data_IF_448415247606
#
_entry.id   IF_448415247606
#
_cell.length_a   1.000
_cell.length_b   1.000
_cell.length_c   1.000
_cell.angle_alpha   90.00
_cell.angle_beta   90.00
_cell.angle_gamma   90.00
#
_symmetry.space_group_name_H-M   'P 1'
#
loop_
_entity.id
_entity.type
_entity.pdbx_description
1 polymer ?
#
# COMPACT_ATOMS: atom_id res chain seq x y z
N UNK A 1 9.07 -13.96 15.55
CA UNK A 1 7.97 -12.92 14.78
C UNK A 1 7.97 -13.74 13.37
N UNK A 2 6.76 -13.83 13.06
CA UNK A 2 6.40 -14.41 12.03
C UNK A 2 7.08 -13.78 10.59
N UNK A 3 7.81 -14.02 9.73
CA UNK A 3 7.87 -13.87 8.48
C UNK A 3 7.06 -12.55 7.83
N UNK A 4 5.85 -12.91 7.90
CA UNK A 4 4.62 -12.38 7.21
C UNK A 4 4.39 -10.77 8.31
N UNK A 5 5.10 -11.35 9.16
CA UNK A 5 4.87 -9.89 10.11
C UNK A 5 6.02 -8.74 9.87
N UNK A 6 7.18 -9.31 9.71
CA UNK A 6 8.47 -8.53 9.40
C UNK A 6 8.32 -7.66 7.98
N UNK A 7 7.35 -8.99 6.92
CA UNK A 7 7.24 -8.47 5.13
C UNK A 7 6.20 -7.22 5.74
N UNK A 8 4.91 -7.44 6.64
CA UNK A 8 4.43 -6.41 6.47
C UNK A 8 4.61 -5.34 7.29
N UNK A 9 5.51 -5.30 8.33
CA UNK A 9 6.17 -4.06 8.65
C UNK A 9 7.04 -3.20 7.73
N UNK A 10 7.95 -4.14 6.73
CA UNK A 10 8.42 -3.80 5.76
C UNK A 10 7.91 -3.03 4.57
N UNK A 11 7.00 -3.59 4.13
CA UNK A 11 5.79 -2.86 3.03
C UNK A 11 5.64 -1.93 3.82
N UNK A 12 5.07 -1.59 5.04
CA UNK A 12 4.58 -0.07 5.66
C UNK A 12 5.39 1.00 5.87
N UNK A 13 6.89 0.79 6.01
CA UNK A 13 7.43 1.38 5.66
C UNK A 13 7.80 2.04 4.21
N UNK A 14 8.02 1.52 3.39
CA UNK A 14 8.30 1.49 1.45
C UNK A 14 7.13 1.84 1.46
N UNK A 15 5.53 1.69 1.95
CA UNK A 15 4.76 2.11 1.18
C UNK A 15 4.77 4.05 1.61
N UNK A 16 4.68 3.98 3.00
CA UNK A 16 5.25 5.59 3.48
C UNK A 16 6.32 6.30 2.80
N UNK A 17 7.32 5.67 2.70
CA UNK A 17 8.79 6.80 1.89
C UNK A 17 7.93 7.04 0.50
N UNK A 18 7.83 6.08 -0.22
CA UNK A 18 7.17 5.88 -1.45
C UNK A 18 6.12 6.71 -1.34
N UNK A 19 5.04 7.16 -0.62
CA UNK A 19 4.21 7.83 -0.84
C UNK A 19 4.11 9.60 -0.07
N UNK A 20 5.09 9.57 0.77
CA UNK A 20 5.61 10.74 0.40
C UNK A 20 6.54 11.40 -0.27
N UNK A 21 7.52 10.51 -0.86
CA UNK A 21 7.98 10.82 -2.64
C UNK A 21 6.80 11.65 -3.80
N UNK A 22 5.76 10.34 -3.21
CA UNK A 22 4.88 10.84 -4.64
C UNK A 22 4.18 12.25 -3.95
N UNK A 23 3.81 12.39 -2.80
CA UNK A 23 3.27 13.46 -2.09
C UNK A 23 4.40 15.11 -2.44
N UNK A 24 5.25 14.37 -2.63
CA UNK A 24 6.50 15.94 -3.02
C UNK A 24 6.01 16.02 -4.19
N UNK A 25 6.11 15.28 -5.09
CA UNK A 25 5.72 15.82 -6.64
C UNK A 25 4.44 15.79 -7.10
N UNK A 26 3.53 15.48 -6.62
CA UNK A 26 2.54 15.97 -7.10
C UNK A 26 1.80 16.93 -6.07
N UNK A 27 2.55 17.13 -4.84
CA UNK A 27 2.17 18.21 -3.98
C UNK A 27 0.08 17.74 -3.82
N UNK A 28 0.00 16.71 -4.10
CA UNK A 28 -1.30 15.87 -3.73
C UNK A 28 -1.75 15.69 -2.05
N UNK A 29 -2.27 16.43 -1.25
CA UNK A 29 -2.40 16.03 0.41
C UNK A 29 -3.53 14.94 0.30
N UNK A 30 -4.50 14.83 -0.97
CA UNK A 30 -5.04 13.05 -1.08
C UNK A 30 -4.09 11.81 -1.30
N UNK A 31 -2.75 11.94 -1.38
CA UNK A 31 -1.94 10.99 -1.96
C UNK A 31 -1.42 10.57 -0.29
N UNK A 32 -1.14 12.04 0.06
CA UNK A 32 -0.65 11.53 1.72
C UNK A 32 -1.64 10.78 2.43
N UNK A 33 -2.59 11.84 2.40
CA UNK A 33 -3.70 11.05 3.60
C UNK A 33 -3.54 10.10 3.16
N UNK A 34 -3.77 8.88 1.76
CA UNK A 34 -4.00 7.65 1.59
C UNK A 34 -2.58 6.97 2.13
N UNK A 35 -1.69 7.25 1.56
CA UNK A 35 -0.28 6.61 2.01
C UNK A 35 -0.80 6.48 3.57
N UNK A 36 -0.98 7.26 4.54
CA UNK A 36 -0.60 7.37 6.00
C UNK A 36 -1.85 6.61 6.24
N UNK A 37 -2.97 6.34 5.64
CA UNK A 37 -3.67 5.46 5.80
C UNK A 37 -3.46 3.74 5.47
N UNK A 38 -2.76 3.59 4.44
CA UNK A 38 -2.13 2.35 3.85
C UNK A 38 -0.73 1.77 4.77
N UNK A 39 -0.29 3.08 5.30
CA UNK A 39 1.12 2.31 6.48
C UNK A 39 0.61 1.79 7.84
N UNK A 40 -0.67 2.91 8.11
CA UNK A 40 -1.45 2.28 9.38
C UNK A 40 -2.09 1.06 9.35
N UNK A 41 -2.69 0.84 8.03
CA UNK A 41 -3.32 -0.59 8.00
C UNK A 41 -2.64 -1.56 7.98
N UNK A 42 -1.57 -1.68 6.80
CA UNK A 42 -0.14 -2.88 6.95
C UNK A 42 0.13 -3.30 8.59
N UNK A 43 0.23 -1.87 9.67
CA UNK A 43 1.00 -2.05 10.53
C UNK A 43 0.69 -2.61 11.27
N UNK A 44 -0.95 -2.14 11.36
CA UNK A 44 -2.70 -2.90 11.94
C UNK A 44 -2.55 -4.50 11.96
N UNK A 45 -2.47 -4.81 10.60
CA UNK A 45 -2.03 -6.21 10.27
C UNK A 45 -0.54 -7.03 10.53
N UNK A 46 -0.02 -6.13 10.69
CA UNK A 46 1.39 -6.76 11.28
C UNK A 46 0.78 -7.11 13.03
N UNK A 47 0.16 -5.95 13.47
CA UNK A 47 -0.01 -6.22 14.71
C UNK A 47 -0.70 -7.62 15.10
N UNK A 48 -2.10 -7.53 14.12
CA UNK A 48 -2.75 -8.89 14.62
C UNK A 48 -2.40 -10.28 14.26
N UNK A 49 -1.43 -10.03 13.05
CA UNK A 49 -0.34 -11.43 12.64
C UNK A 49 0.50 -11.75 13.98
N UNK A 50 1.06 -10.64 14.47
CA UNK A 50 2.00 -10.88 15.40
C UNK A 50 1.45 -11.17 16.77
N UNK A 51 -0.15 -11.28 17.09
CA UNK A 51 -0.58 -11.19 18.33
C UNK A 51 -1.48 -12.21 18.62
N UNK A 52 -1.58 -12.95 17.36
CA UNK A 52 -2.31 -14.28 16.81
C UNK A 52 -4.21 -13.85 16.99
N UNK A 53 -4.27 -12.42 17.31
CA UNK A 53 -6.01 -12.28 17.57
C UNK A 53 -6.41 -11.89 16.04
N UNK A 54 -7.30 -12.25 15.59
CA UNK A 54 -8.30 -12.25 14.83
C UNK A 54 -7.56 -12.08 12.68
N UNK A 55 -6.84 -13.40 12.59
CA UNK A 55 -6.66 -13.63 11.31
C UNK A 55 -7.07 -12.66 10.28
N UNK A 56 -8.44 -12.70 10.54
CA UNK A 56 -9.52 -12.23 9.28
C UNK A 56 -8.89 -10.69 9.01
N UNK A 57 -8.36 -9.83 10.25
CA UNK A 57 -7.70 -8.20 10.17
C UNK A 57 -7.45 -8.21 8.97
N UNK A 58 -6.11 -8.97 9.94
CA UNK A 58 -4.49 -9.05 9.34
C UNK A 58 -4.54 -8.95 7.82
N UNK A 59 -5.70 -9.91 7.13
CA UNK A 59 -5.99 -10.58 5.59
C UNK A 59 -6.77 -9.05 4.67
N UNK A 60 -8.01 -8.34 5.62
CA UNK A 60 -8.75 -7.79 5.27
C UNK A 60 -8.20 -6.38 4.87
N UNK A 61 -7.22 -6.10 5.90
CA UNK A 61 -6.94 -4.45 5.80
C UNK A 61 -5.37 -4.36 4.90
N UNK A 62 -4.21 -5.29 4.86
CA UNK A 62 -3.83 -5.33 3.37
C UNK A 62 -4.61 -5.22 2.33
N UNK A 63 -5.59 -6.33 2.16
CA UNK A 63 -6.58 -6.20 0.73
C UNK A 63 -7.29 -4.50 0.74
N UNK A 64 -7.95 -4.11 1.19
CA UNK A 64 -8.45 -2.72 1.26
C UNK A 64 -7.39 -1.58 0.95
N UNK A 65 -6.29 -1.91 1.54
CA UNK A 65 -5.10 -0.48 1.36
C UNK A 65 -4.63 -1.22 -0.82
N UNK A 66 -4.18 -2.49 -1.07
CA UNK A 66 -4.33 -2.75 -2.35
C UNK A 66 -5.51 -2.04 -3.04
N UNK A 67 -6.81 -2.46 -2.59
CA UNK A 67 -7.76 -1.51 -3.50
C UNK A 67 -7.57 -0.47 -3.84
N UNK A 68 -7.76 0.21 -2.30
CA UNK A 68 -7.61 1.93 -2.68
C UNK A 68 -6.59 2.54 -3.55
N UNK A 69 -4.99 1.90 -3.26
CA UNK A 69 -3.89 2.50 -4.38
C UNK A 69 -3.91 1.43 -5.38
N UNK A 70 -4.68 0.34 -5.90
CA UNK A 70 -5.12 0.21 -7.17
C UNK A 70 -6.14 1.01 -8.08
N UNK A 71 -7.27 1.21 -7.71
CA UNK A 71 -7.74 2.17 -8.23
C UNK A 71 -7.05 3.67 -8.47
N UNK A 72 -6.30 4.31 -7.55
CA UNK A 72 -6.03 5.65 -8.18
C UNK A 72 -4.89 5.26 -8.86
N UNK A 73 -3.94 4.38 -9.23
CA UNK A 73 -2.98 3.73 -9.78
C UNK A 73 -3.55 3.49 -11.42
N UNK A 74 -4.71 3.24 -11.75
CA UNK A 74 -5.57 2.86 -13.10
C UNK A 74 -5.59 4.12 -13.14
N UNK A 75 -6.76 5.17 -12.59
CA UNK A 75 -6.69 6.54 -12.48
C UNK A 75 -5.43 7.09 -13.17
N UNK A 76 -4.61 7.15 -12.47
CA UNK A 76 -2.98 8.09 -13.09
C UNK A 76 -2.39 7.91 -14.24
N UNK A 77 -2.86 6.14 -14.25
CA UNK A 77 -2.21 5.57 -15.92
C UNK A 77 -3.38 5.89 -17.08
N UNK A 78 -4.29 5.93 -17.11
CA UNK A 78 -5.62 6.27 -17.52
C UNK A 78 -5.22 8.01 -17.82
N UNK A 79 -4.72 9.00 -17.14
CA UNK A 79 -4.67 10.66 -17.03
C UNK A 79 -3.24 10.43 -17.78
N UNK A 80 -2.43 9.81 -17.20
CA UNK A 80 -1.10 10.10 -18.21
C UNK A 80 -1.07 9.67 -19.34
N UNK A 81 -2.37 9.21 -20.14
CA UNK A 81 -2.32 8.97 -21.31
C UNK A 81 -2.33 10.06 -21.98
N UNK A 82 -2.68 11.57 -21.61
CA UNK A 82 -3.34 12.90 -21.52
C UNK A 82 -1.61 13.85 -21.24
N UNK A 83 -1.44 13.72 -20.32
CA UNK A 83 -0.54 14.61 -19.94
C UNK A 83 0.97 13.57 -19.16
N UNK A 84 1.60 13.68 -19.99
CA UNK A 84 2.88 12.51 -20.16
C UNK A 84 3.92 12.67 -18.89
N UNK A 85 3.61 14.02 -18.11
CA UNK A 85 4.24 14.56 -17.01
C UNK A 85 3.96 13.33 -15.94
N UNK A 86 2.76 12.98 -15.78
CA UNK A 86 2.19 12.21 -15.20
C UNK A 86 3.06 10.77 -14.64
N UNK A 87 3.30 10.22 -15.76
CA UNK A 87 3.77 8.67 -16.36
C UNK A 87 4.76 8.12 -14.86
N UNK A 88 5.70 9.11 -14.38
CA UNK A 88 6.71 8.56 -13.15
C UNK A 88 5.33 8.15 -12.01
N UNK A 89 4.59 9.57 -11.80
CA UNK A 89 3.63 9.44 -10.65
C UNK A 89 2.94 7.85 -10.76
N UNK A 90 2.27 7.45 -12.07
CA UNK A 90 1.81 6.56 -12.54
C UNK A 90 2.18 5.23 -12.04
N UNK A 91 3.82 5.23 -12.71
CA UNK A 91 4.71 4.37 -12.23
C UNK A 91 4.78 3.65 -10.91
N UNK A 92 4.91 5.23 -9.71
CA UNK A 92 5.10 4.95 -8.55
C UNK A 92 4.19 4.16 -7.82
N UNK A 93 2.72 4.56 -8.29
CA UNK A 93 1.37 4.80 -7.57
C UNK A 93 1.46 2.41 -8.01
N UNK A 94 1.72 2.22 -9.11
CA UNK A 94 1.57 0.85 -9.45
C UNK A 94 2.62 -0.07 -8.73
N UNK A 95 3.34 0.56 -8.34
CA UNK A 95 4.61 0.01 -7.83
C UNK A 95 4.06 -0.36 -5.79
N UNK A 96 3.22 1.06 -5.69
CA UNK A 96 3.25 0.91 -4.15
C UNK A 96 1.47 -0.16 -3.99
N UNK A 97 0.75 -0.20 -4.96
CA UNK A 97 -0.46 -1.13 -5.19
C UNK A 97 0.29 -2.46 -5.23
N UNK A 98 1.48 -2.73 -5.82
CA UNK A 98 1.95 -3.93 -6.19
C UNK A 98 2.21 -4.74 -5.09
N UNK A 99 3.34 -3.61 -3.84
CA UNK A 99 3.90 -4.05 -2.86
C UNK A 99 2.08 -4.30 -1.67
N UNK A 100 1.68 -3.76 -2.00
CA UNK A 100 0.45 -4.01 -1.25
C UNK A 100 -0.56 -5.26 -1.42
N UNK A 101 -0.14 -5.63 -2.66
CA UNK A 101 -0.91 -6.79 -3.38
C UNK A 101 -0.49 -8.27 -2.76
N UNK A 102 1.55 -8.18 -2.68
CA UNK A 102 2.19 -8.90 -2.22
C UNK A 102 1.72 -8.86 -0.79
N UNK A 103 1.85 -7.81 0.29
CA UNK A 103 1.07 -7.86 1.23
C UNK A 103 0.15 -9.25 1.43
N UNK A 104 -0.79 -8.54 0.97
CA UNK A 104 -2.31 -9.64 1.35
C UNK A 104 -2.38 -10.89 0.89
N UNK A 105 -1.74 -11.09 -0.38
CA UNK A 105 -1.06 -12.66 -0.70
C UNK A 105 -0.26 -13.03 0.18
N UNK A 106 0.63 -12.70 0.58
CA UNK A 106 1.52 -13.39 2.19
C UNK A 106 0.71 -13.46 3.07
N UNK A 107 -0.28 -12.34 3.25
CA UNK A 107 -1.22 -12.58 4.87
C UNK A 107 -2.06 -14.05 4.60
N UNK A 108 -2.75 -14.13 3.41
CA UNK A 108 -3.52 -14.75 2.65
C UNK A 108 -2.72 -16.17 3.06
N UNK A 109 -1.68 -16.30 2.65
CA UNK A 109 -0.64 -17.29 2.78
C UNK A 109 -0.12 -18.33 3.71
N UNK A 110 0.15 -17.27 4.80
CA UNK A 110 0.43 -17.44 6.21
C UNK A 110 -0.26 -17.88 7.12
N UNK A 111 -1.03 -19.20 6.83
CA UNK A 111 -2.31 -19.54 7.95
C UNK A 111 -1.67 -20.39 9.21
#
# INVERSE_FOLDING_TARGET
>A
MNNTTILLLGISVAVLLLGCYLWRLTSSRSILLNTIFGSTCMLLAAYHTASHQRMEWAIMLPFFTTMLFGGRAVGTWWRSRKESELRFPAQLMTGVTALSLTATISAYLAP
#
